data_IF_333616306420
#
_entry.id   IF_333616306420
#
_cell.length_a   1.000
_cell.length_b   1.000
_cell.length_c   1.000
_cell.angle_alpha   90.00
_cell.angle_beta   90.00
_cell.angle_gamma   90.00
#
_symmetry.space_group_name_H-M   'P 1'
#
loop_
_entity.id
_entity.type
_entity.pdbx_description
1 polymer ?
#
# COMPACT_ATOMS: atom_id res chain seq x y z
N UNK A 1 -11.01 -13.02 -16.18
CA UNK A 1 -10.72 -12.50 -15.58
C UNK A 1 -11.10 -13.44 -14.13
N UNK A 2 -10.62 -13.15 -13.23
CA UNK A 2 -11.32 -13.50 -11.78
C UNK A 2 -12.03 -12.33 -11.02
N UNK A 3 -13.12 -12.90 -10.20
CA UNK A 3 -13.64 -11.49 -9.67
C UNK A 3 -13.17 -10.92 -8.38
N UNK A 4 -11.68 -11.56 -7.78
CA UNK A 4 -10.61 -11.02 -7.27
C UNK A 4 -9.85 -9.71 -8.55
N UNK A 5 -9.71 -10.55 -9.49
CA UNK A 5 -8.85 -9.48 -10.06
C UNK A 5 -9.84 -8.39 -10.43
N UNK A 6 -10.92 -7.85 -11.10
CA UNK A 6 -11.89 -7.71 -11.01
C UNK A 6 -12.18 -6.86 -9.87
N UNK A 7 -12.02 -7.13 -8.73
CA UNK A 7 -11.85 -5.75 -7.69
C UNK A 7 -10.75 -5.17 -7.29
N UNK A 8 -9.69 -5.89 -7.64
CA UNK A 8 -7.88 -5.21 -7.46
C UNK A 8 -8.68 -3.98 -8.62
N UNK A 9 -8.44 -4.32 -9.59
CA UNK A 9 -9.09 -3.28 -10.54
C UNK A 9 -9.69 -2.04 -10.24
N UNK A 10 -11.07 -2.75 -9.58
CA UNK A 10 -12.46 -1.02 -9.01
C UNK A 10 -11.24 -0.72 -8.09
N UNK A 11 -10.82 -1.36 -7.09
CA UNK A 11 -10.24 -0.70 -5.91
C UNK A 11 -8.83 0.29 -6.49
N UNK A 12 -8.26 -0.08 -7.55
CA UNK A 12 -7.04 0.82 -8.23
C UNK A 12 -7.78 1.98 -8.61
N UNK A 13 -9.16 2.02 -9.23
CA UNK A 13 -9.45 2.75 -9.90
C UNK A 13 -10.02 4.31 -9.06
N UNK A 14 -10.52 3.32 -7.91
CA UNK A 14 -10.50 4.40 -6.33
C UNK A 14 -9.47 5.25 -5.96
N UNK A 15 -8.36 4.52 -5.96
CA UNK A 15 -7.08 5.18 -5.36
C UNK A 15 -6.17 5.71 -6.14
N UNK A 16 -6.97 5.67 -7.45
CA UNK A 16 -6.67 6.79 -8.35
C UNK A 16 -6.97 8.28 -8.83
N UNK A 17 -8.56 7.68 -8.42
CA UNK A 17 -9.48 9.15 -8.40
C UNK A 17 -9.09 9.69 -7.12
N UNK A 18 -9.11 8.98 -6.23
CA UNK A 18 -8.45 10.11 -4.72
C UNK A 18 -7.29 10.25 -4.77
N UNK A 19 -6.45 9.68 -5.53
CA UNK A 19 -4.68 10.88 -5.73
C UNK A 19 -5.05 11.93 -6.54
N UNK A 20 -5.93 11.80 -7.64
CA UNK A 20 -6.16 12.76 -8.46
C UNK A 20 -7.44 13.91 -8.06
N UNK A 21 -8.17 13.48 -7.51
CA UNK A 21 -9.32 14.54 -6.32
C UNK A 21 -8.27 15.29 -5.23
N UNK A 22 -8.37 14.58 -4.21
CA UNK A 22 -7.62 14.72 -2.96
C UNK A 22 -6.39 15.56 -2.84
N UNK A 23 -5.41 14.61 -4.10
CA UNK A 23 -3.84 15.03 -3.54
C UNK A 23 -3.35 15.92 -4.79
N UNK A 24 -4.23 16.25 -5.95
CA UNK A 24 -3.93 17.10 -6.94
C UNK A 24 -2.94 16.20 -7.60
N UNK A 25 -2.67 15.02 -7.77
CA UNK A 25 -1.78 14.64 -8.44
C UNK A 25 -2.74 14.32 -10.13
N UNK A 26 -1.32 14.61 -11.03
CA UNK A 26 -1.55 14.38 -12.46
C UNK A 26 -1.45 12.82 -12.78
N UNK A 27 -2.17 11.83 -13.12
CA UNK A 27 -2.56 10.51 -13.19
C UNK A 27 -1.84 10.07 -14.84
N UNK A 28 -0.81 9.13 -14.67
CA UNK A 28 -0.05 9.22 -16.49
C UNK A 28 -0.30 7.68 -16.12
N UNK A 29 -0.84 6.76 -17.22
CA UNK A 29 -0.71 5.66 -17.30
C UNK A 29 1.12 5.29 -18.84
N UNK A 30 2.10 4.40 -17.68
CA UNK A 30 3.51 4.06 -18.54
C UNK A 30 3.43 3.09 -19.02
N UNK A 31 4.27 2.73 -20.06
CA UNK A 31 4.73 1.72 -20.49
C UNK A 31 3.37 1.00 -21.43
N UNK A 32 2.56 0.99 -21.04
CA UNK A 32 1.03 0.58 -22.57
C UNK A 32 0.16 1.77 -22.33
N UNK A 33 -0.92 1.77 -23.36
CA UNK A 33 -2.14 2.36 -23.26
C UNK A 33 -3.35 1.30 -22.35
N UNK A 34 -2.74 0.23 -22.21
CA UNK A 34 -3.58 -0.90 -20.86
C UNK A 34 -2.93 -1.65 -20.11
N UNK A 35 -3.82 -1.02 -18.27
CA UNK A 35 -2.83 -2.05 -17.85
C UNK A 35 -3.46 -3.12 -17.62
N UNK A 36 -2.54 -4.16 -17.25
CA UNK A 36 -2.65 -5.70 -16.98
C UNK A 36 -2.29 -5.95 -15.67
N UNK A 37 -3.45 -6.79 -14.94
CA UNK A 37 -3.35 -7.20 -14.28
C UNK A 37 -2.69 -8.53 -13.63
N UNK A 38 -1.59 -8.39 -13.20
CA UNK A 38 -0.46 -9.88 -13.23
C UNK A 38 -1.38 -10.56 -12.70
N UNK A 39 -1.25 -12.17 -12.98
CA UNK A 39 -1.76 -13.19 -12.52
C UNK A 39 -0.53 -13.82 -11.00
N UNK A 40 0.20 -13.23 -10.33
CA UNK A 40 0.86 -13.32 -9.77
C UNK A 40 1.95 -12.20 -9.61
N UNK A 41 2.42 -11.92 -8.29
CA UNK A 41 3.45 -11.07 -7.62
C UNK A 41 4.70 -10.97 -8.83
N UNK A 42 5.90 -10.05 -8.01
CA UNK A 42 7.50 -10.03 -8.35
C UNK A 42 7.73 -9.18 -8.98
N UNK A 43 9.02 -8.70 -8.45
CA UNK A 43 9.62 -7.39 -8.37
C UNK A 43 9.04 -6.46 -9.69
N UNK A 44 9.19 -5.58 -9.22
CA UNK A 44 9.15 -4.60 -10.48
C UNK A 44 10.22 -4.68 -12.17
N UNK A 45 9.33 -4.94 -12.89
CA UNK A 45 10.08 -4.94 -13.70
C UNK A 45 8.89 -3.55 -14.53
N UNK A 46 10.24 -2.54 -14.90
CA UNK A 46 9.79 -1.11 -16.11
C UNK A 46 9.38 -1.48 -17.35
N UNK A 47 9.26 -2.82 -17.84
CA UNK A 47 8.88 -3.29 -19.21
C UNK A 47 7.26 -3.10 -18.79
N UNK A 48 6.63 -3.59 -17.85
CA UNK A 48 5.49 -3.29 -17.31
C UNK A 48 4.59 -1.75 -17.11
N UNK A 49 3.91 -2.17 -17.31
CA UNK A 49 2.62 -0.77 -16.99
C UNK A 49 2.35 -0.05 -15.61
N UNK A 50 2.28 0.81 -15.18
CA UNK A 50 2.33 1.40 -14.19
C UNK A 50 1.47 3.07 -14.21
N UNK A 51 1.50 3.26 -13.10
CA UNK A 51 0.82 4.91 -13.55
C UNK A 51 1.78 5.98 -12.55
N UNK A 52 2.11 6.79 -13.64
CA UNK A 52 3.15 7.92 -12.59
C UNK A 52 2.12 9.38 -12.21
N UNK A 53 2.43 9.39 -10.80
CA UNK A 53 1.34 10.51 -10.27
C UNK A 53 3.08 11.57 -10.59
N UNK A 54 1.93 12.86 -10.82
CA UNK A 54 2.80 14.11 -11.40
C UNK A 54 2.26 15.24 -10.24
N UNK A 55 3.33 16.42 -9.92
CA UNK A 55 2.74 17.23 -9.81
C UNK A 55 3.23 18.62 -10.52
N UNK A 56 3.25 19.53 -10.41
CA UNK A 56 3.76 20.51 -11.57
C UNK A 56 4.74 20.22 -12.46
N UNK A 57 4.26 19.04 -13.37
CA UNK A 57 4.68 18.62 -14.62
C UNK A 57 5.53 17.50 -13.90
N UNK A 58 6.21 17.44 -12.52
CA UNK A 58 7.47 16.25 -12.23
C UNK A 58 6.75 15.01 -11.96
N UNK A 59 7.20 13.67 -12.07
CA UNK A 59 6.90 12.78 -11.24
C UNK A 59 7.54 12.61 -10.17
N UNK A 60 6.91 12.16 -9.20
CA UNK A 60 6.82 12.18 -7.57
C UNK A 60 6.65 10.96 -7.27
N UNK A 61 5.75 10.19 -7.31
CA UNK A 61 5.46 9.20 -7.36
C UNK A 61 5.03 8.28 -8.41
N UNK A 62 4.54 6.46 -7.94
CA UNK A 62 4.17 5.42 -8.64
C UNK A 62 3.52 4.58 -8.35
N UNK A 63 2.32 4.23 -9.10
CA UNK A 63 1.45 3.16 -8.64
C UNK A 63 2.09 1.80 -9.06
N UNK A 64 1.87 1.00 -8.53
CA UNK A 64 2.31 -0.37 -9.32
C UNK A 64 1.41 -1.53 -8.43
N UNK A 65 0.88 -2.52 -9.07
CA UNK A 65 0.48 -3.65 -9.20
C UNK A 65 0.74 -4.71 -9.57
N UNK A 66 0.83 -6.02 -8.29
CA UNK A 66 1.00 -7.30 -7.85
C UNK A 66 2.70 -7.12 -7.64
N UNK A 67 3.29 -6.54 -7.38
CA UNK A 67 4.58 -6.79 -6.73
C UNK A 67 4.87 -6.67 -5.45
N UNK A 68 5.85 -7.68 -5.68
CA UNK A 68 7.05 -8.03 -4.44
C UNK A 68 8.09 -7.25 -3.67
N UNK A 69 7.68 -6.74 -2.66
CA UNK A 69 8.56 -5.73 -1.33
C UNK A 69 9.63 -6.98 -0.71
N UNK A 70 10.90 -6.18 -0.60
CA UNK A 70 11.38 -6.69 0.90
C UNK A 70 11.35 -6.24 2.11
N UNK A 71 10.84 -7.03 2.69
CA UNK A 71 10.34 -6.75 3.67
C UNK A 71 11.41 -6.39 4.75
N UNK A 72 10.95 -5.68 5.84
CA UNK A 72 11.97 -5.13 7.62
C UNK A 72 12.50 -6.29 7.64
N UNK A 73 12.15 -7.63 7.90
CA UNK A 73 12.64 -8.96 8.40
C UNK A 73 13.89 -9.03 7.53
N UNK A 74 13.87 -8.66 6.34
CA UNK A 74 14.72 -9.31 5.45
C UNK A 74 16.02 -7.82 5.38
N UNK A 75 15.75 -7.03 5.45
CA UNK A 75 16.41 -5.72 6.57
C UNK A 75 17.27 -5.79 7.36
N UNK A 76 16.54 -6.60 8.00
CA UNK A 76 17.43 -6.76 9.60
C UNK A 76 18.33 -7.60 9.96
N UNK A 77 17.75 -9.07 9.30
CA UNK A 77 19.12 -9.81 9.33
C UNK A 77 20.30 -9.42 7.76
N UNK A 78 20.04 -8.20 7.22
CA UNK A 78 21.20 -7.79 6.17
C UNK A 78 21.08 -9.08 4.84
N UNK A 79 19.68 -9.02 5.01
CA UNK A 79 19.47 -11.01 3.78
C UNK A 79 20.22 -10.31 2.10
N UNK A 80 20.70 -11.07 1.59
CA UNK A 80 21.21 -11.21 0.52
C UNK A 80 20.13 -11.70 -0.73
N UNK A 81 20.54 -11.32 -1.80
CA UNK A 81 20.04 -11.37 -3.22
C UNK A 81 20.42 -13.03 -3.36
N UNK A 82 19.78 -13.59 -4.29
CA UNK A 82 18.13 -13.56 -4.47
C UNK A 82 17.26 -13.52 -3.18
N UNK A 83 16.30 -13.24 -2.94
CA UNK A 83 15.87 -13.37 -1.83
C UNK A 83 14.74 -14.61 -1.33
N UNK A 84 14.78 -14.97 -0.52
CA UNK A 84 13.85 -16.38 -0.24
C UNK A 84 12.13 -16.08 -0.44
N UNK A 85 11.87 -17.21 -0.05
CA UNK A 85 10.29 -16.91 0.01
C UNK A 85 9.60 -16.32 1.39
N UNK A 86 10.37 -15.45 2.40
CA UNK A 86 10.07 -15.57 3.71
C UNK A 86 10.62 -14.14 3.93
N UNK A 87 11.33 -13.15 2.50
CA UNK A 87 12.19 -12.00 2.80
C UNK A 87 10.98 -11.01 1.61
N UNK A 88 9.87 -11.74 0.63
CA UNK A 88 9.24 -11.05 0.05
C UNK A 88 7.94 -10.58 0.58
N UNK A 89 7.06 -10.14 0.24
CA UNK A 89 5.67 -9.69 0.81
C UNK A 89 5.23 -9.15 -0.62
N UNK A 90 3.85 -9.89 -1.26
CA UNK A 90 3.21 -9.11 -2.02
C UNK A 90 2.06 -8.45 -1.86
N UNK A 91 2.21 -7.69 -2.56
CA UNK A 91 1.20 -6.16 -2.23
C UNK A 91 0.04 -6.23 -3.49
N UNK A 92 -0.90 -6.21 -3.45
CA UNK A 92 -1.80 -6.13 -4.72
C UNK A 92 -1.81 -4.43 -4.97
N UNK A 93 -1.93 -3.42 -4.50
CA UNK A 93 -1.19 -2.38 -5.04
C UNK A 93 -0.42 -1.18 -3.99
N UNK A 94 0.52 -0.98 -4.69
CA UNK A 94 1.87 -0.25 -3.73
C UNK A 94 2.11 1.53 -4.35
N UNK A 95 2.06 2.49 -4.15
CA UNK A 95 3.01 3.54 -3.86
C UNK A 95 4.18 3.78 -3.55
N UNK A 96 5.30 3.74 -4.47
CA UNK A 96 6.70 3.78 -4.47
C UNK A 96 7.00 5.78 -4.72
N UNK A 97 8.48 5.60 -4.51
CA UNK A 97 8.71 6.55 -5.16
C UNK A 97 9.17 7.32 -6.84
N UNK A 98 8.87 7.79 -7.59
CA UNK A 98 9.17 7.99 -9.20
C UNK A 98 10.84 7.44 -9.27
N UNK A 99 11.30 6.51 -10.32
CA UNK A 99 12.51 6.33 -10.50
C UNK A 99 12.95 5.25 -10.19
N UNK A 100 12.16 4.14 -9.14
CA UNK A 100 12.90 3.11 -8.51
C UNK A 100 13.18 2.12 -9.56
N UNK A 101 14.32 1.68 -9.71
CA UNK A 101 15.08 0.48 -10.55
C UNK A 101 14.36 -0.50 -10.51
N UNK A 102 14.25 -1.78 -11.79
CA UNK A 102 13.97 -3.01 -11.18
C UNK A 102 14.44 -4.24 -10.19
N UNK A 103 13.95 -5.18 -9.59
CA UNK A 103 13.85 -5.61 -8.41
C UNK A 103 12.92 -5.32 -7.46
N UNK A 104 12.90 -6.07 -6.59
CA UNK A 104 12.61 -6.21 -5.32
C UNK A 104 12.21 -4.17 -4.39
N UNK A 105 11.65 -3.61 -4.21
CA UNK A 105 11.71 -2.51 -3.71
C UNK A 105 11.82 -2.67 -1.84
N UNK A 106 12.95 -2.41 -1.25
CA UNK A 106 12.87 -2.18 0.08
C UNK A 106 11.37 -1.50 1.06
N UNK A 107 10.77 -2.05 2.14
CA UNK A 107 9.69 -1.71 2.46
C UNK A 107 9.78 -0.18 2.94
N UNK A 108 10.99 0.39 3.21
CA UNK A 108 10.96 1.54 3.30
C UNK A 108 11.06 2.35 2.53
N UNK A 109 10.71 2.04 0.98
CA UNK A 109 10.22 3.15 0.13
C UNK A 109 8.83 2.97 -0.07
N UNK A 110 8.15 2.35 0.51
CA UNK A 110 6.82 2.40 0.34
C UNK A 110 5.89 3.36 0.91
N UNK A 111 5.11 3.97 0.04
CA UNK A 111 4.42 5.01 0.60
C UNK A 111 2.96 4.66 1.13
N UNK A 112 2.78 3.68 0.53
CA UNK A 112 1.08 3.48 0.44
C UNK A 112 1.39 1.80 0.35
N UNK A 113 0.60 0.66 1.08
CA UNK A 113 -0.18 -0.55 0.37
C UNK A 113 -1.04 -0.69 0.50
N UNK A 114 -1.63 -1.52 -0.71
CA UNK A 114 -3.29 -1.75 -0.35
C UNK A 114 -3.20 -3.37 -0.47
N UNK A 115 -4.18 -4.13 0.51
CA UNK A 115 -4.61 -5.56 -0.01
C UNK A 115 -6.44 -5.52 -0.26
N UNK A 116 -6.57 -5.75 -0.95
CA UNK A 116 -7.76 -6.21 -1.68
C UNK A 116 -8.54 -7.71 -1.39
N UNK A 117 -9.73 -7.62 -0.65
CA UNK A 117 -10.34 -9.23 -0.25
C UNK A 117 -11.89 -8.93 -0.91
N UNK A 118 -12.03 -9.75 -2.01
CA UNK A 118 -13.22 -10.13 -2.58
C UNK A 118 -13.85 -11.34 -2.17
N UNK A 119 -14.08 -11.40 -1.01
CA UNK A 119 -14.35 -12.86 -0.21
C UNK A 119 -15.47 -11.96 1.02
N UNK A 120 -15.87 -12.95 1.97
CA UNK A 120 -15.95 -12.55 3.79
C UNK A 120 -14.96 -12.60 4.23
N UNK A 121 -14.99 -10.82 4.76
CA UNK A 121 -13.78 -11.14 5.61
C UNK A 121 -13.88 -11.40 7.26
N UNK A 122 -12.63 -12.21 7.59
CA UNK A 122 -12.83 -13.27 8.40
C UNK A 122 -11.20 -12.51 9.61
N UNK A 123 -11.12 -12.74 10.54
CA UNK A 123 -10.32 -12.15 11.63
C UNK A 123 -8.66 -12.86 11.47
N UNK A 124 -8.88 -14.07 10.54
CA UNK A 124 -7.17 -14.57 10.19
C UNK A 124 -6.94 -13.53 9.29
N UNK A 125 -7.37 -12.81 8.33
CA UNK A 125 -7.15 -11.70 7.31
C UNK A 125 -6.54 -10.34 7.81
N UNK A 126 -7.40 -9.82 8.90
CA UNK A 126 -6.87 -8.84 9.82
C UNK A 126 -5.45 -9.09 10.66
N UNK A 127 -5.11 -10.57 11.00
CA UNK A 127 -3.96 -10.79 11.51
C UNK A 127 -3.50 -10.53 10.69
N UNK A 128 -3.43 -11.49 8.98
CA UNK A 128 -2.40 -11.32 7.92
C UNK A 128 -2.03 -10.02 7.91
N UNK A 129 -2.90 -8.61 7.56
CA UNK A 129 -2.92 -7.53 7.29
C UNK A 129 -1.83 -6.76 8.15
N UNK A 130 -1.65 -7.39 9.86
CA UNK A 130 -0.92 -7.30 11.03
C UNK A 130 0.37 -7.38 11.09
N UNK A 131 0.57 -8.75 9.67
CA UNK A 131 1.96 -9.32 9.95
C UNK A 131 2.57 -8.43 9.09
N UNK A 132 2.02 -7.64 7.57
CA UNK A 132 2.21 -7.28 6.65
C UNK A 132 2.47 -5.74 7.37
N UNK A 133 2.00 -5.13 8.41
CA UNK A 133 1.91 -3.87 9.10
C UNK A 133 3.39 -4.00 9.64
N UNK A 134 3.59 -5.11 10.30
CA UNK A 134 5.17 -5.11 10.74
C UNK A 134 6.42 -6.00 10.21
N UNK A 135 6.20 -5.94 8.98
CA UNK A 135 7.26 -6.64 8.09
C UNK A 135 7.38 -5.19 7.03
N UNK A 136 6.59 -3.87 7.20
CA UNK A 136 6.35 -2.87 6.26
C UNK A 136 7.45 -1.91 7.37
N UNK A 137 7.14 -1.68 8.96
CA UNK A 137 7.44 -0.82 10.01
C UNK A 137 7.32 -0.80 11.15
N UNK A 138 8.43 -0.01 11.82
CA UNK A 138 7.39 -0.62 13.34
C UNK A 138 6.51 0.60 13.77
N UNK A 139 6.08 0.04 15.22
CA UNK A 139 5.08 0.52 15.71
C UNK A 139 5.89 2.22 16.23
N UNK A 140 5.78 3.17 15.62
CA UNK A 140 5.85 4.07 16.44
C UNK A 140 4.43 4.82 17.49
N UNK A 141 5.17 5.15 18.56
CA UNK A 141 4.39 5.40 20.16
C UNK A 141 2.69 4.78 20.13
N UNK A 142 2.02 4.21 20.24
CA UNK A 142 0.37 4.43 20.65
C UNK A 142 -0.03 5.68 21.42
N UNK A 143 -0.67 6.26 20.17
CA UNK A 143 -1.52 7.39 21.63
C UNK A 143 -1.55 7.61 22.99
N UNK A 144 -1.27 8.39 23.41
CA UNK A 144 -1.51 8.36 25.42
C UNK A 144 -3.06 9.25 25.19
N UNK A 145 -4.17 8.54 25.91
CA UNK A 145 -5.50 9.28 25.77
C UNK A 145 -5.73 10.64 26.14
N UNK A 146 -6.39 11.01 24.76
CA UNK A 146 -6.59 12.64 24.78
C UNK A 146 -6.60 13.10 23.51
N UNK A 147 -6.85 13.93 23.18
CA UNK A 147 -7.17 15.04 21.77
C UNK A 147 -5.85 14.61 21.02
N UNK A 148 -5.72 14.13 19.87
CA UNK A 148 -4.02 14.39 18.99
C UNK A 148 -3.43 15.78 19.26
N UNK A 149 -2.58 15.42 19.65
CA UNK A 149 -1.43 17.08 19.40
C UNK A 149 -1.21 17.01 18.18
N UNK A 150 -0.60 17.99 17.77
CA UNK A 150 -0.16 18.31 16.72
C UNK A 150 1.33 17.27 16.49
N UNK A 151 1.78 17.47 15.40
CA UNK A 151 3.63 16.61 14.80
C UNK A 151 3.50 15.79 16.07
N UNK A 152 2.26 14.56 16.94
CA UNK A 152 3.20 13.09 17.55
C UNK A 152 3.25 12.05 16.22
N UNK A 153 2.92 11.74 15.38
CA UNK A 153 2.88 10.90 14.40
C UNK A 153 3.66 11.50 13.17
N UNK A 154 4.43 10.79 12.41
CA UNK A 154 5.77 10.95 11.71
C UNK A 154 4.62 10.95 10.12
N UNK A 155 4.79 12.01 9.65
CA UNK A 155 3.98 12.28 8.88
C UNK A 155 4.04 11.63 7.06
N UNK A 156 3.07 11.37 6.62
CA UNK A 156 3.22 10.22 4.98
C UNK A 156 3.67 11.20 3.83
N UNK A 157 3.67 10.56 3.11
CA UNK A 157 3.77 11.01 1.93
C UNK A 157 2.30 11.78 1.37
N UNK A 158 1.29 11.83 1.83
CA UNK A 158 0.48 12.64 1.31
C UNK A 158 -0.89 13.92 2.07
N UNK A 159 -1.10 14.56 1.46
CA UNK A 159 -1.51 15.66 1.67
C UNK A 159 -2.75 15.68 2.77
N UNK A 160 -3.42 14.88 2.47
CA UNK A 160 -4.92 14.88 2.77
C UNK A 160 -5.31 13.17 2.62
N UNK A 161 -5.67 12.68 1.73
CA UNK A 161 -5.77 11.18 1.32
C UNK A 161 -4.53 10.64 1.46
N UNK A 162 -4.74 9.26 1.65
CA UNK A 162 -5.21 8.25 2.21
C UNK A 162 -5.43 8.71 3.97
N UNK A 163 -4.49 9.95 4.02
CA UNK A 163 -3.57 10.31 5.91
C UNK A 163 -2.59 10.77 5.81
N UNK A 164 -2.80 12.39 6.55
CA UNK A 164 -1.26 12.82 6.79
C UNK A 164 -0.24 12.23 7.68
N UNK A 165 -0.67 11.30 7.95
CA UNK A 165 0.27 10.96 9.40
C UNK A 165 -0.45 9.68 9.57
N UNK A 166 0.97 8.97 10.40
CA UNK A 166 0.32 7.02 10.76
C UNK A 166 1.35 6.67 11.80
N UNK A 167 0.96 6.17 12.85
CA UNK A 167 1.85 4.85 13.88
C UNK A 167 2.43 4.38 13.19
N UNK A 168 3.50 4.68 12.27
CA UNK A 168 4.16 3.35 11.71
C UNK A 168 5.44 4.43 11.28
N UNK A 169 6.87 3.50 11.40
CA UNK A 169 8.65 4.44 10.99
C UNK A 169 9.11 3.29 10.15
N UNK A 170 9.24 3.36 8.93
CA UNK A 170 8.32 4.18 8.14
C UNK A 170 7.18 4.30 8.06
N UNK A 171 6.98 5.60 7.56
CA UNK A 171 5.63 6.22 7.58
C UNK A 171 4.86 6.00 6.50
N UNK A 172 4.93 4.98 6.22
CA UNK A 172 3.76 3.75 5.24
C UNK A 172 2.96 3.74 5.68
N UNK A 173 1.55 4.29 4.48
CA UNK A 173 -0.05 3.90 4.97
C UNK A 173 -0.14 2.31 4.38
N UNK A 174 -1.28 1.38 5.03
CA UNK A 174 -1.27 0.09 4.65
C UNK A 174 -2.94 0.42 4.45
N UNK A 175 -3.62 -0.03 3.45
CA UNK A 175 -4.81 -0.30 3.67
C UNK A 175 -5.78 -1.57 3.36
N UNK A 176 -6.47 -2.22 3.37
CA UNK A 176 -7.35 -3.44 3.59
C UNK A 176 -8.32 -2.94 2.58
N UNK A 177 -8.61 -3.65 1.94
CA UNK A 177 -10.57 -3.17 1.09
C UNK A 177 -11.03 -4.29 0.74
N UNK A 178 -12.25 -4.09 1.01
CA UNK A 178 -13.27 -5.21 1.06
C UNK A 178 -14.20 -5.10 0.30
N UNK A 179 -14.99 -6.08 -0.63
CA UNK A 179 -16.52 -6.31 -0.49
C UNK A 179 -17.72 -6.30 0.68
N UNK A 180 -16.81 -7.22 1.52
CA UNK A 180 -17.27 -7.69 2.63
C UNK A 180 -17.78 -6.19 3.83
N UNK A 181 -18.65 -6.11 4.32
CA UNK A 181 -18.99 -4.74 5.38
C UNK A 181 -18.27 -5.12 6.45
N UNK A 182 -18.33 -6.51 7.45
CA UNK A 182 -17.87 -6.90 8.36
C UNK A 182 -16.30 -6.23 8.37
N UNK A 183 -15.65 -5.76 7.01
CA UNK A 183 -13.86 -5.47 7.76
C UNK A 183 -14.19 -4.13 7.78
N UNK A 184 -15.07 -3.59 8.51
CA UNK A 184 -15.20 -2.51 8.52
C UNK A 184 -15.15 -2.41 10.45
N UNK A 185 -15.40 -3.44 11.07
CA UNK A 185 -15.62 -3.67 12.72
C UNK A 185 -14.05 -4.29 13.01
N UNK A 186 -13.44 -4.44 12.53
CA UNK A 186 -11.86 -3.95 12.49
C UNK A 186 -10.79 -2.87 12.56
N UNK A 187 -11.79 -1.88 12.07
CA UNK A 187 -10.56 -0.44 11.79
C UNK A 187 -10.42 -0.04 13.38
N UNK A 188 -11.27 -0.16 14.08
CA UNK A 188 -10.62 0.40 15.64
C UNK A 188 -9.05 0.21 15.98
N UNK A 189 -9.36 -1.67 15.77
CA UNK A 189 -7.98 -2.45 16.55
C UNK A 189 -6.77 -2.28 15.19
N UNK A 190 -6.91 -2.07 13.82
CA UNK A 190 -6.04 -1.53 12.93
C UNK A 190 -5.30 -0.29 12.87
N UNK A 191 -6.50 0.74 13.40
CA UNK A 191 -5.79 2.04 13.06
C UNK A 191 -4.72 2.41 14.37
N UNK A 192 -4.58 1.31 15.63
CA UNK A 192 -3.71 1.12 16.86
C UNK A 192 -2.42 1.22 15.81
N UNK A 193 -2.30 -0.06 14.93
CA UNK A 193 -1.07 0.11 13.94
C UNK A 193 -1.02 0.66 12.84
N UNK A 194 -1.55 1.62 12.81
CA UNK A 194 -1.60 2.27 11.55
C UNK A 194 -2.16 1.63 10.02
N UNK A 195 -3.09 0.76 10.35
CA UNK A 195 -4.04 -0.14 9.19
C UNK A 195 -5.14 0.79 9.22
N UNK A 196 -5.61 0.42 8.03
CA UNK A 196 -7.08 1.25 7.22
C UNK A 196 -8.30 -0.08 7.04
N UNK A 197 -9.04 -0.14 7.71
CA UNK A 197 -10.09 -1.48 7.35
C UNK A 197 -11.19 -0.52 6.41
N UNK A 198 -11.25 -0.52 5.54
CA UNK A 198 -12.18 -0.18 4.27
C UNK A 198 -13.13 -1.00 3.75
N UNK A 199 -14.20 -0.67 4.03
CA UNK A 199 -15.31 -1.50 3.19
C UNK A 199 -15.58 -0.75 1.66
N UNK A 200 -15.64 -1.37 0.81
CA UNK A 200 -15.85 -0.37 -0.33
C UNK A 200 -16.50 -1.61 -1.52
N UNK A 201 -17.86 -1.18 -1.35
CA UNK A 201 -18.62 -2.36 -2.41
C UNK A 201 -18.17 -2.02 -4.22
N UNK A 202 -18.78 -2.77 -4.77
CA UNK A 202 -18.05 -2.99 -6.71
C UNK A 202 -19.75 -3.08 -7.49
#
# INVERSE_FOLDING_TARGET
MTPGKLYEAWVLSVILENLRTHERYEVILVGSDKMRLRSSGGPIDRSFAHFELRQRGQPLLEVWTDIEILTLSHHLRRGELPPQRGDCHELDIVILPAGIKSGYPPHDLVRMAVECKNTAFQKHMMRAALGVRRELSYLKTPRPPGPPRPGTRPPTSFSIWPRRDVAADPASVLAVYSTDPTVSEYDKAGQVFGVDFIHEPM
#
